data_IF_772288815798
#
_entry.id   IF_772288815798
#
_cell.length_a   1.000
_cell.length_b   1.000
_cell.length_c   1.000
_cell.angle_alpha   90.00
_cell.angle_beta   90.00
_cell.angle_gamma   90.00
#
_symmetry.space_group_name_H-M   'P 1'
#
loop_
_entity.id
_entity.type
_entity.pdbx_description
1 polymer ?
#
# COMPACT_ATOMS: atom_id res chain seq x y z
N UNK A 1 -17.00 -20.65 -16.78
CA UNK A 1 -17.99 -19.19 -17.29
C UNK A 1 -16.58 -18.71 -18.38
N UNK A 2 -16.51 -17.63 -19.02
CA UNK A 2 -15.59 -17.70 -20.14
C UNK A 2 -14.83 -16.60 -19.50
N UNK A 3 -14.58 -15.62 -20.33
CA UNK A 3 -14.21 -14.13 -20.27
C UNK A 3 -15.21 -13.23 -19.75
N UNK A 4 -14.87 -12.61 -18.70
CA UNK A 4 -16.31 -11.50 -18.00
C UNK A 4 -15.76 -10.15 -18.33
N UNK A 5 -16.49 -9.17 -19.15
CA UNK A 5 -16.41 -7.85 -18.91
C UNK A 5 -16.02 -7.22 -17.63
N UNK A 6 -15.18 -6.04 -17.83
CA UNK A 6 -14.74 -5.58 -16.28
C UNK A 6 -15.87 -4.54 -16.10
N UNK A 7 -16.18 -4.14 -14.90
CA UNK A 7 -17.69 -3.74 -14.14
C UNK A 7 -16.68 -2.36 -14.02
N UNK A 8 -15.51 -2.00 -13.86
CA UNK A 8 -14.71 -0.83 -13.45
C UNK A 8 -13.55 -0.53 -14.52
N UNK A 9 -13.73 0.68 -14.88
CA UNK A 9 -12.42 0.94 -15.79
C UNK A 9 -11.27 1.15 -14.72
N UNK A 10 -10.14 0.82 -15.28
CA UNK A 10 -8.52 0.93 -14.88
C UNK A 10 -8.11 -0.47 -13.87
N UNK A 11 -7.04 0.07 -13.09
CA UNK A 11 -6.19 -1.75 -12.13
C UNK A 11 -7.45 -2.16 -11.35
N UNK A 12 -8.10 -1.24 -11.06
CA UNK A 12 -8.95 -2.05 -9.26
C UNK A 12 -10.21 -2.56 -9.98
N UNK A 13 -10.83 -2.75 -11.90
CA UNK A 13 -11.47 -3.65 -12.18
C UNK A 13 -11.77 -5.10 -12.25
N UNK A 14 -10.56 -5.36 -11.52
CA UNK A 14 -10.29 -7.14 -11.28
C UNK A 14 -11.19 -7.26 -10.30
N UNK A 15 -10.72 -6.45 -9.16
CA UNK A 15 -11.12 -6.99 -7.93
C UNK A 15 -12.81 -6.87 -7.83
N UNK A 16 -13.18 -5.22 -8.24
CA UNK A 16 -14.37 -4.78 -8.35
C UNK A 16 -15.12 -5.89 -9.21
N UNK A 17 -15.00 -6.53 -10.37
CA UNK A 17 -15.67 -7.26 -10.75
C UNK A 17 -15.95 -8.54 -10.54
N UNK A 18 -14.94 -9.28 -9.75
CA UNK A 18 -15.17 -10.62 -9.02
C UNK A 18 -16.04 -9.99 -7.47
N UNK A 19 -16.04 -9.00 -7.36
CA UNK A 19 -16.66 -8.92 -5.54
C UNK A 19 -18.04 -8.74 -5.98
N UNK A 20 -18.49 -8.13 -7.73
CA UNK A 20 -19.89 -8.34 -8.21
C UNK A 20 -20.42 -9.65 -8.33
N UNK A 21 -19.86 -10.20 -9.12
CA UNK A 21 -19.84 -11.67 -9.14
C UNK A 21 -20.29 -12.47 -8.00
N UNK A 22 -19.39 -12.62 -6.72
CA UNK A 22 -19.84 -13.05 -5.66
C UNK A 22 -21.27 -12.49 -4.78
N UNK A 23 -21.53 -11.11 -5.20
CA UNK A 23 -22.34 -10.86 -4.98
C UNK A 23 -22.02 -9.48 -3.56
N UNK A 24 -20.83 -9.46 -3.76
CA UNK A 24 -20.11 -8.71 -2.63
C UNK A 24 -20.16 -7.21 -2.73
N UNK A 25 -20.86 -6.14 -1.65
CA UNK A 25 -20.98 -5.19 -1.73
C UNK A 25 -19.47 -4.33 -1.31
N UNK A 26 -18.93 -3.83 -1.81
CA UNK A 26 -17.84 -3.03 -1.97
C UNK A 26 -17.98 -1.91 -0.85
N UNK A 27 -16.98 -2.05 0.20
CA UNK A 27 -16.89 -1.20 1.25
C UNK A 27 -15.82 -0.75 1.91
N UNK A 28 -15.67 0.42 2.45
CA UNK A 28 -14.22 0.58 3.58
C UNK A 28 -13.79 0.57 5.01
N UNK A 29 -14.91 -0.45 5.33
CA UNK A 29 -14.35 -0.89 6.36
C UNK A 29 -13.10 -1.73 6.64
N UNK A 30 -12.62 -1.85 7.10
CA UNK A 30 -11.51 -2.77 8.08
C UNK A 30 -12.20 -4.32 8.18
N UNK A 31 -12.27 -5.30 7.27
CA UNK A 31 -12.97 -6.32 7.57
C UNK A 31 -12.71 -7.36 6.96
N UNK A 32 -12.57 -8.36 6.67
CA UNK A 32 -13.16 -9.84 5.23
C UNK A 32 -13.83 -9.24 4.81
N UNK A 33 -13.89 -9.39 3.83
CA UNK A 33 -14.90 -9.35 2.38
C UNK A 33 -15.71 -10.57 1.97
N UNK A 34 -15.76 -11.71 2.79
CA UNK A 34 -16.43 -13.01 2.82
C UNK A 34 -16.51 -13.83 3.75
N UNK A 35 -17.69 -13.95 4.54
CA UNK A 35 -17.71 -14.81 5.38
C UNK A 35 -16.30 -15.07 6.20
N UNK A 36 -15.86 -14.64 6.80
CA UNK A 36 -14.67 -14.28 7.62
C UNK A 36 -13.38 -14.50 6.87
N UNK A 37 -13.33 -14.84 5.15
CA UNK A 37 -12.41 -14.81 4.20
C UNK A 37 -11.98 -13.73 3.55
N UNK A 38 -10.71 -13.24 3.57
CA UNK A 38 -10.08 -12.25 2.69
C UNK A 38 -10.20 -12.33 1.45
N UNK A 39 -10.63 -11.40 0.38
CA UNK A 39 -10.79 -12.13 -1.04
C UNK A 39 -10.03 -11.09 -1.80
N UNK A 40 -8.70 -11.71 -2.48
CA UNK A 40 -8.02 -10.95 -3.07
C UNK A 40 -7.63 -11.18 -4.74
N UNK A 41 -7.44 -10.43 -5.78
CA UNK A 41 -7.57 -11.27 -7.35
C UNK A 41 -6.50 -10.13 -7.93
N UNK A 42 -5.89 -11.02 -8.60
CA UNK A 42 -4.74 -10.76 -9.12
C UNK A 42 -4.99 -11.23 -10.61
N UNK A 43 -4.38 -10.40 -11.30
CA UNK A 43 -4.11 -11.04 -12.99
C UNK A 43 -3.10 -12.55 -12.89
N UNK A 44 -3.37 -13.06 -13.71
CA UNK A 44 -2.33 -14.04 -14.07
C UNK A 44 -1.04 -13.56 -14.79
N UNK A 45 -0.38 -13.82 -14.62
CA UNK A 45 1.56 -13.33 -14.96
C UNK A 45 1.35 -11.72 -14.82
N UNK A 46 0.71 -11.14 -13.98
CA UNK A 46 0.92 -10.17 -13.49
C UNK A 46 2.66 -9.85 -12.88
N UNK A 47 3.19 -8.42 -12.61
CA UNK A 47 4.27 -8.31 -12.02
C UNK A 47 4.14 -8.05 -10.83
N UNK A 48 3.12 -7.29 -10.87
CA UNK A 48 2.46 -6.00 -9.83
C UNK A 48 2.48 -7.14 -8.50
N UNK A 49 3.02 -6.46 -7.23
CA UNK A 49 2.68 -7.05 -6.09
C UNK A 49 1.33 -7.15 -5.59
N UNK A 50 1.12 -8.17 -4.82
CA UNK A 50 -0.58 -8.13 -4.32
C UNK A 50 -0.50 -7.52 -3.15
N UNK A 51 -1.17 -6.17 -2.93
CA UNK A 51 -1.07 -5.82 -1.83
C UNK A 51 -2.39 -6.53 -0.75
N UNK A 52 -1.58 -6.70 0.59
CA UNK A 52 -1.94 -7.33 1.64
C UNK A 52 -3.26 -6.22 2.40
N UNK A 53 -3.21 -5.52 2.79
CA UNK A 53 -2.91 -4.24 3.66
C UNK A 53 -2.81 -3.11 3.60
N UNK A 54 -3.68 -1.84 3.87
CA UNK A 54 -2.94 -0.61 4.32
C UNK A 54 -2.99 0.11 5.29
N UNK A 55 -1.74 0.94 6.08
CA UNK A 55 -2.04 0.98 7.15
C UNK A 55 -0.90 2.23 6.57
N UNK A 56 -1.66 3.73 7.32
CA UNK A 56 -0.79 4.53 7.77
C UNK A 56 0.47 4.56 9.00
N UNK A 57 1.68 5.34 8.97
CA UNK A 57 2.72 5.10 9.73
C UNK A 57 2.27 6.22 10.97
N UNK A 58 2.75 5.60 11.99
CA UNK A 58 2.80 6.99 13.28
C UNK A 58 4.17 8.04 13.35
N UNK A 59 4.08 9.41 13.43
CA UNK A 59 3.31 9.56 14.13
C UNK A 59 2.22 10.45 12.93
N UNK A 60 0.72 10.49 13.54
CA UNK A 60 -0.07 11.27 12.77
C UNK A 60 0.41 11.99 11.70
N UNK A 61 0.34 12.29 10.55
CA UNK A 61 0.20 13.17 9.25
C UNK A 61 1.78 12.51 8.94
N UNK A 62 2.18 11.57 9.19
CA UNK A 62 3.79 11.03 8.77
C UNK A 62 3.84 11.41 7.12
N UNK A 63 2.69 10.38 6.48
CA UNK A 63 2.74 10.57 5.20
C UNK A 63 2.35 11.93 4.40
N UNK A 64 1.73 13.30 5.08
CA UNK A 64 1.89 14.28 4.74
C UNK A 64 3.62 15.26 4.53
N UNK A 65 3.73 15.00 5.83
CA UNK A 65 5.21 15.15 5.99
C UNK A 65 6.13 14.69 4.96
N UNK A 66 5.91 12.88 4.84
CA UNK A 66 6.90 12.88 3.72
C UNK A 66 6.70 13.08 1.87
N UNK A 67 5.26 13.65 1.79
CA UNK A 67 5.21 14.03 0.72
C UNK A 67 5.46 15.69 0.22
N UNK A 68 5.68 16.16 1.30
CA UNK A 68 5.86 17.88 1.91
C UNK A 68 7.61 17.57 1.29
N UNK A 69 8.23 17.21 1.89
CA UNK A 69 9.77 16.69 1.90
C UNK A 69 10.13 16.15 0.70
N UNK A 70 9.59 15.02 0.58
CA UNK A 70 10.26 14.13 -0.54
C UNK A 70 9.44 14.11 -1.57
N UNK A 71 8.24 14.16 -1.73
CA UNK A 71 7.26 14.86 -3.12
C UNK A 71 7.76 15.22 -4.49
N UNK A 72 7.72 14.94 -5.70
CA UNK A 72 8.08 15.44 -6.81
C UNK A 72 6.48 16.19 -7.28
N UNK A 73 6.63 16.56 -8.63
CA UNK A 73 5.54 17.43 -9.17
C UNK A 73 5.09 16.19 -10.00
N UNK A 74 3.51 15.94 -10.14
CA UNK A 74 2.79 15.06 -10.94
C UNK A 74 3.06 15.11 -12.04
N UNK A 75 3.01 14.07 -13.16
CA UNK A 75 3.00 14.46 -14.39
C UNK A 75 1.57 14.17 -14.84
N UNK A 76 0.75 14.46 -14.20
CA UNK A 76 -0.63 14.88 -14.49
C UNK A 76 -1.10 16.25 -14.96
N UNK A 77 0.08 16.75 -14.81
CA UNK A 77 -0.11 18.48 -14.62
C UNK A 77 -1.47 18.86 -14.02
N UNK A 78 -1.52 19.09 -12.98
CA UNK A 78 -2.62 19.03 -11.66
C UNK A 78 -1.93 20.02 -10.86
N UNK A 79 -0.27 20.29 -10.80
CA UNK A 79 0.43 20.95 -9.74
C UNK A 79 0.18 20.43 -8.61
N UNK A 80 -0.11 18.93 -8.18
CA UNK A 80 -0.49 18.27 -7.05
C UNK A 80 1.28 17.47 -6.82
N UNK A 81 1.91 17.42 -5.89
CA UNK A 81 3.19 16.33 -5.41
C UNK A 81 2.62 15.43 -5.52
N UNK A 82 3.15 14.22 -5.83
CA UNK A 82 3.12 12.74 -5.56
C UNK A 82 4.31 12.41 -4.77
N UNK A 83 4.47 10.87 -3.95
CA UNK A 83 5.25 10.23 -4.14
C UNK A 83 5.04 8.41 -3.76
N UNK A 84 5.65 7.87 -5.15
CA UNK A 84 5.30 6.53 -5.22
C UNK A 84 6.45 5.97 -5.05
N UNK A 85 6.87 5.14 -4.09
CA UNK A 85 8.20 4.55 -4.18
C UNK A 85 7.63 3.25 -3.22
N UNK A 86 8.92 2.17 -4.03
CA UNK A 86 8.47 0.66 -3.15
C UNK A 86 9.69 0.79 -2.19
N UNK A 87 9.35 0.19 -1.07
CA UNK A 87 10.60 0.33 0.11
C UNK A 87 10.85 -1.15 0.60
N UNK A 88 12.22 -1.54 0.89
CA UNK A 88 12.38 -2.51 1.20
C UNK A 88 13.36 -2.92 2.66
N UNK A 89 14.13 -3.76 3.18
CA UNK A 89 14.68 -3.80 4.13
C UNK A 89 15.93 -4.22 4.56
N UNK A 90 16.17 -4.74 3.09
CA UNK A 90 17.57 -4.89 2.34
C UNK A 90 18.43 -3.75 2.04
N UNK A 91 18.42 -3.25 1.27
CA UNK A 91 18.77 -2.06 0.24
C UNK A 91 17.70 -0.54 0.19
N UNK A 92 18.59 0.31 0.50
CA UNK A 92 18.00 2.10 0.05
C UNK A 92 17.34 1.56 -1.32
N UNK A 93 15.77 2.07 -1.41
CA UNK A 93 15.62 2.14 -3.01
C UNK A 93 16.19 3.25 -3.49
N UNK A 94 15.64 3.84 -5.04
CA UNK A 94 15.63 5.01 -5.48
C UNK A 94 14.66 6.01 -5.46
N UNK A 95 15.52 7.32 -5.07
CA UNK A 95 14.16 8.47 -5.53
C UNK A 95 14.59 9.19 -5.48
N UNK A 96 14.64 9.52 -6.88
CA UNK A 96 14.49 10.72 -7.94
C UNK A 96 15.80 10.46 -8.52
N UNK A 97 16.73 9.36 -8.33
CA UNK A 97 18.30 8.68 -8.93
C UNK A 97 18.95 8.70 -7.71
N UNK A 98 18.48 8.96 -6.72
CA UNK A 98 19.68 9.23 -5.10
C UNK A 98 19.44 8.20 -4.55
N UNK A 99 19.78 7.84 -3.78
CA UNK A 99 19.09 6.42 -2.00
C UNK A 99 18.24 7.44 -1.95
N UNK A 100 17.41 6.56 -1.25
CA UNK A 100 16.14 7.34 -0.58
C UNK A 100 16.00 6.95 0.76
N UNK A 101 14.81 5.88 0.76
CA UNK A 101 14.47 4.98 1.98
C UNK A 101 14.93 3.57 2.22
N UNK A 102 15.09 3.30 3.33
CA UNK A 102 15.05 1.40 3.95
C UNK A 102 13.82 1.28 4.72
N UNK A 103 13.64 0.17 4.92
CA UNK A 103 12.96 -0.16 5.68
C UNK A 103 14.00 -0.76 6.96
N UNK A 104 13.45 -0.97 8.32
CA UNK A 104 14.63 -1.01 9.24
C UNK A 104 13.76 -1.47 10.27
N UNK A 105 14.11 -2.72 10.75
CA UNK A 105 13.49 -3.87 10.95
C UNK A 105 13.46 -3.82 12.24
N UNK A 106 12.79 -3.69 13.66
CA UNK A 106 12.92 -4.00 15.09
C UNK A 106 12.65 -5.03 15.79
N UNK A 107 12.64 -4.95 16.92
CA UNK A 107 11.93 -5.88 17.73
C UNK A 107 10.05 -5.76 18.08
N UNK A 108 10.32 -4.47 18.27
CA UNK A 108 8.42 -4.18 18.67
C UNK A 108 8.27 -2.86 17.71
N UNK A 109 8.68 -2.63 16.97
CA UNK A 109 8.50 -2.07 15.53
C UNK A 109 9.02 -2.17 14.18
N UNK A 110 8.81 -1.32 13.15
CA UNK A 110 9.34 -1.53 11.47
C UNK A 110 9.57 0.24 11.34
N UNK A 111 10.39 0.95 11.14
CA UNK A 111 10.88 2.16 11.21
C UNK A 111 11.13 2.08 9.12
N UNK A 112 10.63 3.65 9.13
CA UNK A 112 10.59 3.77 7.15
C UNK A 112 12.56 4.85 7.77
N UNK A 113 13.24 4.95 7.12
CA UNK A 113 14.56 5.80 7.00
C UNK A 113 15.04 6.26 6.31
N UNK A 114 15.93 6.73 6.23
CA UNK A 114 16.55 7.74 5.32
C UNK A 114 18.14 7.09 5.45
N UNK A 115 18.94 7.48 4.55
CA UNK A 115 20.74 7.10 4.48
C UNK A 115 20.92 7.49 5.70
N UNK A 116 20.81 8.96 6.30
CA UNK A 116 21.34 8.98 7.69
C UNK A 116 20.87 8.44 8.80
N UNK A 117 19.92 8.02 8.85
CA UNK A 117 19.06 6.96 9.63
C UNK A 117 18.30 7.71 10.69
N UNK A 118 17.58 8.91 9.46
CA UNK A 118 16.38 9.78 10.13
C UNK A 118 15.21 8.71 9.76
N UNK A 119 14.73 9.10 11.10
CA UNK A 119 12.85 8.05 11.17
C UNK A 119 12.45 9.33 10.80
N UNK A 120 10.91 8.76 9.63
CA UNK A 120 10.81 9.22 9.07
C UNK A 120 8.96 8.93 8.75
N UNK A 121 8.89 7.08 9.78
CA UNK A 121 7.38 7.21 10.30
C UNK A 121 7.74 5.71 10.93
N UNK A 122 7.09 5.42 11.43
CA UNK A 122 6.78 4.04 11.86
C UNK A 122 5.77 3.29 12.35
N UNK A 123 5.79 1.90 12.35
CA UNK A 123 4.62 1.23 12.57
C UNK A 123 4.43 -0.04 13.71
N UNK A 124 3.92 0.07 14.72
CA UNK A 124 4.23 -0.32 16.13
C UNK A 124 3.90 -1.80 15.82
N UNK A 125 4.79 -3.17 16.11
CA UNK A 125 3.98 -4.54 15.76
C UNK A 125 2.81 -5.21 16.31
N UNK A 126 2.25 -4.29 17.24
CA UNK A 126 0.74 -5.09 18.12
C UNK A 126 -0.18 -4.32 16.52
N UNK A 127 0.04 -3.12 16.02
CA UNK A 127 -0.71 -1.86 15.01
C UNK A 127 -0.43 -3.19 14.23
N UNK A 128 0.51 -3.68 13.32
CA UNK A 128 0.52 -4.05 11.77
C UNK A 128 0.14 -5.91 12.27
N UNK A 129 0.08 -6.79 13.35
CA UNK A 129 0.00 -7.86 13.70
C UNK A 129 -1.79 -7.83 13.68
N UNK A 130 -2.76 -6.52 14.39
CA UNK A 130 -4.20 -6.76 14.71
C UNK A 130 -4.61 -6.17 13.46
N UNK A 131 -3.66 -5.12 12.38
CA UNK A 131 -3.90 -5.45 11.09
C UNK A 131 -4.13 -6.17 10.27
N UNK A 132 -2.90 -7.54 10.03
CA UNK A 132 -2.82 -8.48 9.55
C UNK A 132 -4.28 -9.48 9.98
N UNK A 133 -4.23 -9.94 11.53
CA UNK A 133 -5.09 -10.45 11.33
C UNK A 133 -6.68 -9.87 11.40
N UNK A 134 -6.86 -8.81 11.57
CA UNK A 134 -8.42 -7.89 10.67
C UNK A 134 -8.90 -8.05 9.28
N UNK A 135 -7.38 -8.12 8.83
CA UNK A 135 -7.75 -7.61 6.97
C UNK A 135 -6.89 -8.99 5.79
N UNK A 136 -6.29 -10.00 6.55
CA UNK A 136 -5.32 -11.18 6.03
C UNK A 136 -6.21 -12.52 6.57
#
# INVERSE_FOLDING_TARGET
MGYVKTHRAGNTGIGKTLEDLLGIKENNVPGPNAAMIELKSARKNASSMLTLFTKSPLPRKANSVLLERFGYESTRRNKRKELHTTVNAKTYNRLKGEAGFKIDVKKERIDLITTEREVLGYWDKETLKKSFETQV
#
